data_IF_512699725611
#
_entry.id   IF_512699725611
#
_cell.length_a   1.000
_cell.length_b   1.000
_cell.length_c   1.000
_cell.angle_alpha   90.00
_cell.angle_beta   90.00
_cell.angle_gamma   90.00
#
_symmetry.space_group_name_H-M   'P 1'
#
loop_
_entity.id
_entity.type
_entity.pdbx_description
1 polymer ?
#
# COMPACT_ATOMS: atom_id res chain seq x y z
N UNK A 1 12.69 -23.03 24.91
CA UNK A 1 12.23 -22.20 23.68
C UNK A 1 12.62 -23.25 22.38
N UNK A 2 11.82 -23.34 21.58
CA UNK A 2 12.45 -24.11 20.12
C UNK A 2 13.48 -22.55 19.31
N UNK A 3 15.31 -22.84 19.22
CA UNK A 3 15.78 -22.30 19.23
C UNK A 3 15.53 -22.52 17.32
N UNK A 4 14.93 -21.32 16.50
CA UNK A 4 15.24 -21.47 15.16
C UNK A 4 16.86 -21.42 14.51
N UNK A 5 16.06 -21.69 13.30
CA UNK A 5 17.78 -22.20 12.79
C UNK A 5 17.99 -20.70 11.95
N UNK A 6 19.65 -19.98 11.43
CA UNK A 6 19.87 -19.02 10.75
C UNK A 6 19.64 -19.40 9.26
N UNK A 7 19.21 -18.58 8.42
CA UNK A 7 19.02 -18.55 6.93
C UNK A 7 20.64 -18.95 6.39
N UNK A 8 21.13 -17.88 7.23
CA UNK A 8 22.49 -18.22 6.72
C UNK A 8 23.48 -19.58 7.26
N UNK A 9 22.89 -20.29 8.42
CA UNK A 9 23.69 -21.17 9.08
C UNK A 9 22.71 -22.57 7.88
N UNK A 10 21.79 -22.14 7.56
CA UNK A 10 21.08 -23.35 6.55
C UNK A 10 21.86 -23.68 5.25
N UNK A 11 22.29 -22.49 4.74
CA UNK A 11 22.77 -21.70 3.31
C UNK A 11 23.93 -21.85 3.44
N UNK A 12 25.41 -21.80 4.25
CA UNK A 12 26.70 -22.10 4.60
C UNK A 12 27.70 -22.54 3.92
N UNK A 13 27.09 -23.47 2.84
CA UNK A 13 27.70 -23.34 1.46
C UNK A 13 27.86 -23.16 0.77
N UNK A 14 26.52 -22.62 0.11
CA UNK A 14 26.48 -21.46 -0.82
C UNK A 14 27.17 -20.46 -0.93
N UNK A 15 26.83 -19.88 0.50
CA UNK A 15 27.80 -18.60 0.59
C UNK A 15 29.30 -18.94 0.97
N UNK A 16 29.89 -19.93 1.54
CA UNK A 16 31.14 -20.53 1.34
C UNK A 16 31.54 -20.89 -0.10
N UNK A 17 30.83 -21.13 -1.32
CA UNK A 17 31.51 -21.26 -2.56
C UNK A 17 31.03 -20.13 -3.13
N UNK A 18 30.51 -18.96 -2.56
CA UNK A 18 30.06 -17.78 -3.08
C UNK A 18 31.65 -17.05 -2.54
N UNK A 19 31.97 -16.78 -1.50
CA UNK A 19 33.34 -16.18 -0.46
C UNK A 19 34.22 -16.76 -1.70
N UNK A 20 34.83 -18.09 -1.57
CA UNK A 20 35.39 -18.69 -2.02
C UNK A 20 35.71 -18.10 -3.65
N UNK A 21 34.62 -18.03 -4.64
CA UNK A 21 35.11 -17.65 -5.65
C UNK A 21 35.31 -16.20 -6.21
N UNK A 22 34.62 -15.25 -5.19
CA UNK A 22 34.82 -14.16 -5.20
C UNK A 22 36.43 -13.46 -4.41
N UNK A 23 37.20 -14.47 -3.56
CA UNK A 23 38.62 -14.67 -3.36
C UNK A 23 39.36 -15.06 -4.95
N UNK A 24 39.02 -16.00 -5.50
CA UNK A 24 39.53 -16.82 -6.60
C UNK A 24 39.70 -15.39 -7.57
N UNK A 25 38.22 -14.83 -7.74
CA UNK A 25 38.29 -13.52 -8.79
C UNK A 25 39.02 -12.86 -8.45
N UNK A 26 39.22 -12.20 -7.13
CA UNK A 26 40.07 -11.15 -6.82
C UNK A 26 41.56 -11.32 -7.12
N UNK A 27 41.77 -12.58 -6.33
CA UNK A 27 43.75 -13.14 -6.53
C UNK A 27 43.69 -13.02 -8.45
N UNK A 28 42.74 -13.40 -9.15
CA UNK A 28 43.03 -13.69 -10.37
C UNK A 28 42.58 -12.03 -11.00
N UNK A 29 42.03 -10.50 -10.92
CA UNK A 29 42.21 -9.51 -11.46
C UNK A 29 43.40 -9.20 -10.75
N UNK A 30 43.25 -8.89 -8.90
CA UNK A 30 45.00 -8.41 -8.82
C UNK A 30 46.18 -9.00 -9.38
N UNK A 31 46.38 -10.61 -10.21
CA UNK A 31 47.38 -10.75 -10.81
C UNK A 31 46.95 -10.36 -12.76
N UNK A 32 46.43 -9.20 -12.97
CA UNK A 32 46.21 -9.45 -14.12
C UNK A 32 45.31 -9.67 -15.32
N UNK A 33 44.53 -10.15 -14.57
CA UNK A 33 43.35 -11.44 -14.95
C UNK A 33 44.21 -12.74 -16.34
N UNK A 34 45.49 -12.62 -15.47
CA UNK A 34 46.36 -14.06 -16.61
C UNK A 34 46.51 -15.15 -15.03
N UNK A 35 46.48 -16.63 -15.53
CA UNK A 35 46.06 -17.29 -14.71
C UNK A 35 47.16 -17.52 -14.03
N UNK A 36 47.59 -17.66 -12.76
CA UNK A 36 49.02 -17.73 -11.69
C UNK A 36 49.11 -19.32 -12.02
N UNK A 37 49.95 -19.50 -13.17
CA UNK A 37 50.26 -20.74 -13.80
C UNK A 37 51.42 -20.31 -15.23
N UNK A 38 52.32 -21.47 -14.86
CA UNK A 38 53.28 -21.51 -15.90
C UNK A 38 54.22 -22.60 -15.33
N UNK A 39 54.60 -23.31 -15.70
CA UNK A 39 55.70 -24.15 -15.74
C UNK A 39 57.27 -23.76 -16.55
N UNK A 40 58.26 -23.95 -15.67
CA UNK A 40 59.24 -23.69 -16.29
C UNK A 40 59.95 -24.42 -17.01
N UNK A 41 60.24 -25.26 -17.90
CA UNK A 41 61.05 -26.43 -18.50
C UNK A 41 62.44 -26.21 -17.98
N UNK A 42 63.32 -26.67 -17.42
CA UNK A 42 64.68 -26.66 -17.52
C UNK A 42 65.61 -28.10 -17.66
N UNK A 43 65.98 -27.88 -18.93
CA UNK A 43 66.50 -29.14 -20.18
C UNK A 43 68.18 -29.79 -18.69
N UNK A 44 68.55 -29.00 -17.56
CA UNK A 44 69.33 -30.01 -16.75
C UNK A 44 68.63 -30.45 -15.09
N UNK A 45 69.77 -30.62 -14.63
CA UNK A 45 69.52 -30.56 -13.08
C UNK A 45 70.03 -29.07 -12.21
N UNK A 46 69.81 -28.49 -11.49
CA UNK A 46 70.38 -27.75 -10.22
C UNK A 46 71.36 -28.21 -9.74
N UNK A 47 72.11 -27.58 -9.50
CA UNK A 47 73.86 -28.00 -9.12
C UNK A 47 73.41 -28.45 -7.20
N UNK A 48 72.83 -27.66 -6.59
CA UNK A 48 72.57 -27.39 -5.53
C UNK A 48 71.09 -27.19 -5.36
N UNK A 49 70.21 -27.24 -3.59
CA UNK A 49 69.19 -27.22 -3.44
C UNK A 49 69.08 -26.06 -3.18
N UNK A 50 69.79 -24.84 -2.97
CA UNK A 50 70.03 -23.58 -2.49
C UNK A 50 70.18 -22.95 -3.99
N UNK A 51 70.47 -23.29 -5.31
CA UNK A 51 70.65 -22.58 -6.64
C UNK A 51 69.05 -22.99 -7.23
N UNK A 52 68.82 -24.25 -6.70
CA UNK A 52 66.76 -23.91 -6.99
C UNK A 52 65.78 -22.81 -6.06
N UNK A 53 66.50 -22.79 -5.23
CA UNK A 53 66.12 -21.86 -4.15
C UNK A 53 65.96 -20.18 -4.40
N UNK A 54 67.22 -20.14 -4.48
CA UNK A 54 67.61 -18.60 -5.52
C UNK A 54 67.31 -18.15 -6.52
N UNK A 55 66.85 -19.44 -7.54
CA UNK A 55 65.81 -19.25 -8.62
C UNK A 55 64.85 -19.10 -8.43
N UNK A 56 64.06 -19.83 -7.87
CA UNK A 56 62.84 -19.73 -7.43
C UNK A 56 62.43 -18.11 -6.98
N UNK A 57 63.05 -17.48 -6.00
CA UNK A 57 62.77 -16.26 -5.47
C UNK A 57 63.36 -15.15 -6.07
N UNK A 58 64.44 -15.17 -7.06
CA UNK A 58 64.55 -14.50 -8.08
C UNK A 58 63.20 -15.04 -9.29
N UNK A 59 62.85 -15.60 -9.66
CA UNK A 59 61.42 -15.66 -10.63
C UNK A 59 60.81 -14.71 -9.93
N UNK A 60 60.18 -15.39 -8.82
CA UNK A 60 58.77 -14.30 -7.93
C UNK A 60 58.87 -12.90 -7.78
N UNK A 61 60.15 -12.38 -7.65
CA UNK A 61 60.55 -10.93 -7.27
C UNK A 61 60.51 -10.42 -8.51
N UNK A 62 60.67 -10.82 -9.48
CA UNK A 62 60.84 -10.56 -10.76
C UNK A 62 59.27 -10.59 -11.74
N UNK A 63 58.57 -11.17 -11.13
CA UNK A 63 57.28 -11.16 -11.62
C UNK A 63 56.15 -10.94 -11.03
N UNK A 64 56.03 -10.50 -9.32
CA UNK A 64 55.18 -9.83 -8.26
C UNK A 64 55.24 -7.89 -8.58
N UNK A 65 54.19 -7.77 -7.98
CA UNK A 65 54.24 -6.30 -7.97
C UNK A 65 54.14 -5.40 -8.99
N UNK A 66 55.04 -4.35 -8.89
CA UNK A 66 55.34 -3.54 -10.53
C UNK A 66 55.95 -4.16 -11.16
N UNK A 67 56.55 -5.44 -11.23
CA UNK A 67 57.77 -6.25 -12.15
C UNK A 67 56.63 -6.66 -13.06
N UNK A 68 55.25 -6.76 -12.61
CA UNK A 68 54.27 -8.13 -13.22
C UNK A 68 54.58 -7.34 -14.68
N UNK A 69 53.97 -8.10 -15.95
CA UNK A 69 54.23 -8.07 -17.07
C UNK A 69 55.64 -8.03 -17.84
N UNK A 70 56.82 -7.30 -17.25
CA UNK A 70 58.20 -7.19 -17.49
C UNK A 70 59.02 -8.51 -18.46
N UNK A 71 58.92 -8.34 -19.33
CA UNK A 71 59.96 -9.63 -20.28
C UNK A 71 61.00 -10.52 -19.05
N UNK A 72 60.59 -11.46 -19.36
CA UNK A 72 61.33 -12.64 -18.15
C UNK A 72 62.29 -12.92 -19.34
N UNK A 73 64.19 -12.70 -18.73
CA UNK A 73 65.32 -13.37 -19.68
C UNK A 73 65.17 -14.54 -19.29
N UNK A 74 65.23 -16.03 -19.60
CA UNK A 74 65.25 -17.26 -19.28
C UNK A 74 66.66 -17.70 -19.64
N UNK A 75 67.38 -18.04 -18.86
CA UNK A 75 68.94 -18.71 -19.04
C UNK A 75 69.06 -20.11 -19.75
N UNK A 76 70.21 -20.67 -19.88
CA UNK A 76 70.54 -21.91 -20.10
C UNK A 76 69.49 -23.02 -21.13
N UNK A 77 68.48 -22.37 -21.94
CA UNK A 77 67.61 -23.10 -22.73
C UNK A 77 66.22 -23.15 -22.18
N UNK A 78 66.32 -22.80 -20.93
CA UNK A 78 64.33 -22.96 -19.95
C UNK A 78 63.76 -21.82 -21.40
N UNK A 79 62.33 -23.14 -20.77
CA UNK A 79 61.48 -22.35 -21.42
C UNK A 79 60.01 -22.38 -20.41
N UNK A 80 59.56 -21.26 -20.15
CA UNK A 80 58.18 -20.88 -19.95
C UNK A 80 57.23 -21.28 -20.56
N UNK A 81 56.41 -22.46 -20.51
CA UNK A 81 55.14 -23.20 -20.92
C UNK A 81 53.87 -22.22 -20.18
N UNK A 82 53.07 -20.98 -20.87
CA UNK A 82 52.05 -20.08 -20.59
C UNK A 82 50.91 -21.29 -20.24
N UNK A 83 50.08 -21.59 -19.55
CA UNK A 83 48.87 -22.04 -19.17
C UNK A 83 47.67 -21.02 -19.43
N UNK A 84 46.87 -21.34 -20.98
CA UNK A 84 46.00 -20.63 -21.46
C UNK A 84 45.00 -20.30 -20.49
N UNK A 85 44.02 -18.83 -20.69
CA UNK A 85 42.63 -19.01 -20.25
C UNK A 85 41.49 -18.84 -21.46
N UNK A 86 41.51 -19.99 -22.05
CA UNK A 86 40.72 -19.24 -23.29
C UNK A 86 39.13 -19.04 -23.08
N UNK A 87 38.33 -19.76 -21.88
CA UNK A 87 36.87 -19.23 -21.57
C UNK A 87 36.70 -19.02 -20.31
N UNK A 88 37.49 -18.28 -19.32
CA UNK A 88 36.87 -18.81 -17.73
C UNK A 88 36.20 -17.03 -18.26
N UNK A 89 36.64 -15.94 -18.33
CA UNK A 89 35.99 -14.48 -18.37
C UNK A 89 34.39 -14.41 -18.52
N UNK A 90 34.34 -14.97 -19.03
CA UNK A 90 32.16 -15.06 -19.90
C UNK A 90 31.72 -16.21 -18.19
N UNK A 91 32.50 -17.16 -18.13
CA UNK A 91 31.84 -18.42 -17.46
C UNK A 91 31.70 -17.46 -15.86
N UNK A 92 33.03 -16.58 -15.36
CA UNK A 92 33.04 -15.94 -14.10
C UNK A 92 32.25 -15.17 -13.69
N UNK A 93 31.50 -14.18 -14.90
CA UNK A 93 30.97 -13.17 -14.82
C UNK A 93 29.43 -13.94 -14.64
N UNK A 94 29.09 -14.96 -15.59
CA UNK A 94 27.96 -16.08 -15.11
C UNK A 94 27.65 -16.51 -13.48
N UNK A 95 28.79 -17.17 -13.49
CA UNK A 95 28.79 -17.19 -11.70
C UNK A 95 28.79 -16.42 -10.74
N UNK A 96 28.85 -14.96 -11.18
CA UNK A 96 28.84 -13.66 -10.37
C UNK A 96 27.49 -13.63 -10.24
N UNK A 97 27.01 -13.21 -11.10
CA UNK A 97 25.32 -13.29 -11.52
C UNK A 97 24.41 -14.45 -10.48
N UNK A 98 25.14 -15.65 -10.94
CA UNK A 98 24.33 -16.59 -10.06
C UNK A 98 24.54 -16.50 -9.01
N UNK A 99 25.65 -16.28 -8.11
CA UNK A 99 25.80 -16.07 -6.68
C UNK A 99 24.92 -14.70 -6.30
N UNK A 100 24.32 -13.87 -6.97
CA UNK A 100 23.59 -12.73 -6.29
C UNK A 100 22.46 -13.37 -6.32
N UNK A 101 21.59 -14.20 -7.20
CA UNK A 101 20.60 -15.23 -7.36
C UNK A 101 20.09 -16.05 -6.06
N UNK A 102 21.39 -17.09 -5.62
CA UNK A 102 21.59 -17.85 -4.81
C UNK A 102 21.10 -17.26 -3.39
N UNK A 103 21.93 -16.27 -3.05
CA UNK A 103 21.86 -15.47 -2.40
C UNK A 103 20.36 -14.75 -1.47
N UNK A 104 19.77 -14.26 -3.03
CA UNK A 104 18.42 -13.20 -2.91
C UNK A 104 17.73 -14.97 -2.38
N UNK A 105 17.39 -15.82 -3.31
CA UNK A 105 16.46 -16.85 -3.10
C UNK A 105 16.78 -17.72 -1.71
N UNK A 106 17.95 -17.20 -1.05
CA UNK A 106 18.06 -17.80 0.31
C UNK A 106 17.06 -16.94 1.37
N UNK A 107 16.77 -15.82 1.06
CA UNK A 107 15.74 -14.63 2.32
C UNK A 107 14.70 -14.50 1.35
N UNK A 108 14.27 -15.05 0.05
CA UNK A 108 12.72 -15.00 -0.86
C UNK A 108 13.02 -13.99 -1.46
N UNK A 109 14.31 -13.20 -1.42
CA UNK A 109 13.74 -11.93 -2.18
C UNK A 109 14.29 -12.13 -3.63
N UNK A 110 13.11 -11.55 -4.01
CA UNK A 110 13.14 -11.36 -5.93
C UNK A 110 14.27 -10.51 -6.29
N UNK A 111 15.12 -11.03 -7.37
CA UNK A 111 16.06 -10.57 -7.86
C UNK A 111 16.28 -8.83 -8.72
N UNK A 112 14.72 -8.30 -8.92
CA UNK A 112 14.68 -7.15 -9.00
C UNK A 112 14.64 -6.37 -8.25
N UNK A 113 14.34 -6.64 -6.59
CA UNK A 113 14.18 -5.71 -5.55
C UNK A 113 16.04 -5.37 -4.97
N UNK A 114 17.04 -6.19 -5.32
CA UNK A 114 18.21 -5.72 -5.41
C UNK A 114 19.27 -5.80 -6.39
N UNK A 115 18.38 -4.80 -7.40
CA UNK A 115 19.07 -4.33 -8.24
C UNK A 115 19.43 -5.38 -9.46
N UNK A 116 18.84 -6.37 -9.54
CA UNK A 116 19.33 -7.21 -11.06
C UNK A 116 18.15 -7.23 -11.72
N UNK A 117 18.14 -6.79 -12.56
CA UNK A 117 16.96 -6.77 -13.67
C UNK A 117 16.93 -7.30 -14.96
N UNK A 118 17.99 -8.63 -14.94
CA UNK A 118 18.48 -9.26 -16.43
C UNK A 118 17.40 -9.85 -17.30
N UNK A 119 16.39 -9.94 -16.04
CA UNK A 119 15.07 -10.81 -16.81
C UNK A 119 13.68 -10.32 -16.53
N UNK A 120 13.68 -8.86 -15.83
CA UNK A 120 12.59 -8.25 -15.19
C UNK A 120 12.13 -6.88 -16.16
N UNK A 121 11.14 -7.52 -16.85
CA UNK A 121 10.53 -6.74 -17.47
C UNK A 121 9.56 -5.52 -16.45
N UNK A 122 9.22 -4.33 -16.99
CA UNK A 122 8.27 -3.85 -16.28
C UNK A 122 7.21 -4.31 -16.22
N UNK A 123 6.43 -5.12 -16.98
CA UNK A 123 5.07 -5.60 -16.57
C UNK A 123 4.85 -6.67 -15.37
N UNK A 124 6.35 -7.53 -15.20
CA UNK A 124 6.34 -8.60 -14.11
C UNK A 124 6.71 -7.86 -12.88
N UNK A 125 7.58 -6.80 -12.90
CA UNK A 125 7.85 -6.29 -11.70
C UNK A 125 7.04 -5.76 -10.86
N UNK A 126 5.61 -5.50 -11.22
CA UNK A 126 4.49 -4.98 -10.41
C UNK A 126 4.21 -6.71 -9.68
N UNK A 127 4.06 -7.24 -10.38
CA UNK A 127 3.84 -8.97 -10.10
C UNK A 127 4.65 -9.61 -9.36
N UNK A 128 5.89 -9.41 -9.20
CA UNK A 128 6.95 -9.59 -8.10
C UNK A 128 7.14 -9.37 -7.56
N UNK A 129 6.57 -7.77 -7.09
CA UNK A 129 6.50 -7.25 -5.75
C UNK A 129 5.55 -7.40 -4.94
N UNK A 130 4.23 -7.81 -5.91
CA UNK A 130 3.40 -8.61 -4.98
C UNK A 130 3.78 -9.98 -4.18
N UNK A 131 4.64 -10.71 -5.62
CA UNK A 131 4.83 -12.33 -4.49
C UNK A 131 5.66 -11.83 -3.69
N UNK A 132 6.68 -11.17 -3.26
CA UNK A 132 7.54 -10.31 -2.03
C UNK A 132 7.14 -10.30 -0.79
N UNK A 133 6.00 -9.43 -1.54
CA UNK A 133 4.82 -9.33 -0.13
C UNK A 133 4.19 -10.40 0.14
N UNK A 134 3.71 -11.44 0.14
CA UNK A 134 2.78 -12.65 0.18
C UNK A 134 3.81 -13.86 0.77
N UNK A 135 4.81 -13.72 0.21
CA UNK A 135 5.87 -15.12 0.25
C UNK A 135 6.59 -14.68 0.87
N UNK A 136 7.41 -13.47 1.24
CA UNK A 136 8.73 -13.22 2.26
C UNK A 136 7.93 -12.78 3.49
N UNK A 137 7.41 -11.33 3.00
CA UNK A 137 7.08 -10.17 4.29
C UNK A 137 5.99 -11.06 4.86
N UNK A 138 4.88 -10.93 4.32
CA UNK A 138 3.68 -11.83 5.39
C UNK A 138 3.68 -12.93 6.33
N UNK A 139 4.47 -13.83 5.74
CA UNK A 139 5.04 -14.95 7.27
C UNK A 139 6.36 -14.83 8.28
N UNK A 140 7.16 -13.35 7.50
CA UNK A 140 7.75 -12.85 9.04
C UNK A 140 6.47 -11.60 9.65
N UNK A 141 6.04 -11.06 9.35
CA UNK A 141 4.77 -10.26 9.88
C UNK A 141 3.81 -11.34 10.74
N UNK A 142 3.63 -12.34 10.58
CA UNK A 142 2.66 -13.00 11.25
C UNK A 142 3.48 -13.82 12.72
N UNK A 143 4.55 -13.94 11.65
CA UNK A 143 5.40 -14.75 13.42
C UNK A 143 6.12 -13.44 14.40
N UNK A 144 6.16 -12.09 14.33
CA UNK A 144 6.29 -10.83 14.86
C UNK A 144 4.78 -10.41 15.91
N UNK A 145 3.49 -10.80 14.71
CA UNK A 145 2.58 -10.85 15.59
C UNK A 145 2.05 -11.25 16.83
N UNK A 146 2.32 -12.65 15.97
CA UNK A 146 2.31 -14.21 17.26
C UNK A 146 3.06 -13.62 18.54
N UNK A 147 4.01 -13.00 18.46
CA UNK A 147 5.22 -13.48 19.19
C UNK A 147 4.77 -11.74 20.08
N UNK A 148 4.16 -10.93 19.55
CA UNK A 148 4.13 -9.56 19.98
C UNK A 148 2.52 -9.90 21.12
N UNK A 149 1.53 -10.99 20.15
CA UNK A 149 0.27 -11.05 21.06
C UNK A 149 0.41 -11.97 21.94
N UNK A 150 1.36 -13.12 22.27
CA UNK A 150 2.12 -13.66 22.96
C UNK A 150 2.91 -12.96 24.20
N UNK A 151 3.34 -12.55 23.82
CA UNK A 151 4.69 -11.36 24.88
C UNK A 151 3.96 -10.45 25.55
N UNK A 152 3.20 -9.78 24.88
CA UNK A 152 2.83 -8.19 25.11
C UNK A 152 1.00 -7.93 25.81
N UNK A 153 0.46 -8.98 25.00
CA UNK A 153 -0.87 -8.95 25.24
C UNK A 153 -1.61 -9.10 26.54
N UNK A 154 -2.07 -8.70 27.07
CA UNK A 154 -2.91 -9.20 28.47
C UNK A 154 -4.40 -10.11 27.68
N UNK A 155 -4.66 -11.11 29.00
CA UNK A 155 -5.99 -11.79 28.90
C UNK A 155 -7.08 -10.84 28.84
N UNK A 156 -7.72 -9.92 28.05
CA UNK A 156 -9.11 -9.70 28.29
C UNK A 156 -8.93 -8.30 27.27
N UNK A 157 -7.45 -7.86 26.44
CA UNK A 157 -7.82 -6.71 25.64
C UNK A 157 -8.58 -7.41 24.48
N UNK A 158 -8.99 -6.86 23.78
CA UNK A 158 -9.92 -6.78 22.42
C UNK A 158 -9.14 -5.99 21.44
N UNK A 159 -7.74 -5.97 21.53
CA UNK A 159 -6.70 -5.49 20.91
C UNK A 159 -6.37 -6.50 19.72
N UNK A 160 -6.10 -5.98 18.60
CA UNK A 160 -5.33 -7.30 17.42
C UNK A 160 -4.25 -6.32 16.70
N UNK A 161 -2.62 -7.01 17.01
CA UNK A 161 -2.12 -6.41 16.03
C UNK A 161 -1.72 -7.38 14.45
N UNK A 162 -1.42 -6.25 13.95
CA UNK A 162 -1.96 -6.46 12.03
C UNK A 162 -0.76 -5.45 11.71
N UNK A 163 0.48 -5.94 10.95
CA UNK A 163 1.24 -5.05 10.25
C UNK A 163 0.68 -4.80 8.75
N UNK A 164 0.32 -3.61 8.35
CA UNK A 164 -0.04 -3.45 7.54
C UNK A 164 0.28 -3.22 5.75
N UNK A 165 -0.04 -4.04 5.24
CA UNK A 165 0.68 -4.16 3.84
C UNK A 165 0.19 -3.08 3.34
N UNK A 166 -1.29 -3.01 3.06
CA UNK A 166 -2.41 -2.25 2.12
C UNK A 166 -1.31 -0.62 1.48
N UNK A 167 -0.39 -0.28 1.95
CA UNK A 167 0.36 0.73 1.36
C UNK A 167 1.40 0.08 0.63
N UNK A 168 1.85 -1.00 0.33
CA UNK A 168 2.54 -2.08 -0.12
C UNK A 168 2.57 -2.10 -1.14
N UNK A 169 0.82 -3.15 -1.43
CA UNK A 169 0.21 -3.23 -2.78
C UNK A 169 -0.80 -2.28 -2.97
N UNK A 170 -0.66 -1.11 -2.20
CA UNK A 170 -1.09 0.14 -3.08
C UNK A 170 -0.37 0.38 -4.62
N UNK A 171 0.70 -0.16 -4.89
CA UNK A 171 1.12 -0.34 -6.58
C UNK A 171 -0.27 -0.57 -7.88
N UNK A 172 -0.94 -1.57 -7.44
CA UNK A 172 -2.08 -1.41 -8.35
C UNK A 172 -3.68 -1.08 -7.42
N UNK A 173 -3.82 -0.32 -7.39
CA UNK A 173 -4.95 0.97 -6.43
C UNK A 173 -6.20 0.46 -7.51
N UNK A 174 -5.72 0.21 -9.29
CA UNK A 174 -6.92 0.16 -10.16
C UNK A 174 -7.56 -1.03 -9.86
N UNK A 175 -7.23 -1.84 -9.67
CA UNK A 175 -7.19 -3.02 -9.81
C UNK A 175 -7.93 -3.60 -8.24
N UNK A 176 -7.27 -2.93 -7.13
CA UNK A 176 -8.05 -3.28 -6.17
C UNK A 176 -8.98 -2.40 -5.86
N UNK A 177 -9.40 -0.87 -6.62
CA UNK A 177 -10.62 -0.66 -6.62
C UNK A 177 -11.83 -1.30 -7.68
N UNK A 178 -11.22 -1.28 -8.96
CA UNK A 178 -12.06 -2.51 -9.57
C UNK A 178 -12.47 -3.54 -8.71
N UNK A 179 -11.81 -4.60 -8.08
CA UNK A 179 -11.92 -5.72 -7.30
C UNK A 179 -13.22 -5.38 -6.13
N UNK A 180 -13.28 -4.25 -5.69
CA UNK A 180 -13.95 -3.76 -4.25
C UNK A 180 -15.29 -3.12 -5.45
N UNK A 181 -15.14 -2.36 -6.25
CA UNK A 181 -16.44 -2.05 -7.42
C UNK A 181 -17.11 -2.85 -8.02
N UNK A 182 -16.43 -4.16 -7.99
CA UNK A 182 -17.25 -5.52 -8.84
C UNK A 182 -18.31 -6.29 -6.99
N UNK A 183 -17.32 -6.30 -5.82
CA UNK A 183 -17.93 -6.80 -5.14
C UNK A 183 -19.15 -6.26 -4.83
N UNK A 184 -19.33 -5.22 -4.49
CA UNK A 184 -20.17 -4.44 -3.85
C UNK A 184 -21.03 -3.90 -4.47
N UNK A 185 -21.12 -3.56 -6.32
CA UNK A 185 -22.19 -3.56 -7.32
C UNK A 185 -22.51 -4.77 -7.23
N UNK A 186 -21.61 -6.17 -7.51
CA UNK A 186 -22.77 -7.31 -7.71
C UNK A 186 -23.30 -8.04 -6.52
N UNK A 187 -23.10 -7.58 -5.53
CA UNK A 187 -24.05 -7.74 -3.78
C UNK A 187 -23.24 -9.02 -2.87
N UNK A 188 -22.08 -9.39 -3.42
CA UNK A 188 -21.48 -10.70 -2.56
C UNK A 188 -20.49 -9.82 -1.48
N UNK A 189 -19.84 -8.43 -1.44
CA UNK A 189 -18.91 -7.72 -0.60
C UNK A 189 -20.02 -6.74 -0.23
N UNK A 190 -19.87 -6.20 1.35
CA UNK A 190 -20.60 -5.72 1.72
C UNK A 190 -19.88 -4.39 2.09
N UNK A 191 -20.25 -3.25 2.47
CA UNK A 191 -19.39 -1.56 2.32
C UNK A 191 -18.84 -1.83 3.37
N UNK A 192 -18.91 -2.22 5.18
CA UNK A 192 -18.65 -2.74 5.92
C UNK A 192 -17.09 -3.75 5.76
N UNK A 193 -17.50 -4.73 5.13
CA UNK A 193 -15.90 -5.45 4.37
C UNK A 193 -14.89 -4.93 4.21
N UNK A 194 -15.41 -4.28 2.94
CA UNK A 194 -14.62 -3.74 2.33
C UNK A 194 -13.62 -2.58 3.07
N UNK A 195 -14.51 -2.00 4.21
CA UNK A 195 -13.89 -0.95 5.17
C UNK A 195 -13.00 -1.44 5.87
N UNK A 196 -13.20 -2.69 6.52
CA UNK A 196 -12.77 -3.50 7.50
C UNK A 196 -11.43 -4.21 6.86
N UNK A 197 -11.49 -4.47 5.11
CA UNK A 197 -10.17 -4.99 4.89
C UNK A 197 -9.49 -3.94 4.08
N UNK A 198 -9.68 -2.28 4.56
CA UNK A 198 -8.94 -1.09 4.60
C UNK A 198 -8.10 -0.60 5.39
N UNK A 199 -8.10 -1.24 6.63
CA UNK A 199 -7.99 -0.91 7.84
C UNK A 199 -8.80 0.32 8.75
N UNK A 200 -9.92 0.24 7.97
CA UNK A 200 -11.10 1.44 8.52
C UNK A 200 -11.96 1.13 9.19
N UNK A 201 -12.53 1.57 10.24
CA UNK A 201 -13.69 1.50 11.45
C UNK A 201 -15.32 1.15 10.45
N UNK A 202 -15.93 0.04 10.67
CA UNK A 202 -17.14 0.33 10.05
C UNK A 202 -18.13 1.56 10.45
N UNK A 203 -19.14 1.37 9.41
CA UNK A 203 -20.02 2.49 9.46
C UNK A 203 -21.64 2.03 10.11
N UNK A 204 -22.19 2.93 10.29
CA UNK A 204 -23.79 2.03 10.86
C UNK A 204 -24.92 2.39 9.28
N UNK A 205 -25.15 1.18 9.11
CA UNK A 205 -25.99 1.24 8.03
C UNK A 205 -25.48 0.49 6.73
N UNK A 206 -24.11 -0.01 6.47
CA UNK A 206 -23.10 -0.40 5.62
C UNK A 206 -23.22 -1.89 5.45
N UNK A 207 -23.67 -2.74 6.42
CA UNK A 207 -23.51 -4.02 6.75
C UNK A 207 -24.67 -4.59 5.57
N UNK A 208 -25.62 -4.18 4.83
CA UNK A 208 -26.49 -5.21 3.91
C UNK A 208 -24.95 -4.79 2.58
N UNK A 209 -25.33 -6.05 1.85
CA UNK A 209 -25.19 -5.93 0.53
C UNK A 209 -26.47 -5.35 -0.28
N UNK A 210 -25.79 -4.53 -1.40
CA UNK A 210 -26.32 -3.56 -2.85
C UNK A 210 -27.03 -4.94 -3.40
N UNK A 211 -28.41 -4.80 -3.61
CA UNK A 211 -28.91 -5.72 -4.80
C UNK A 211 -28.55 -4.76 -6.09
N UNK A 212 -28.70 -4.95 -7.17
CA UNK A 212 -28.83 -4.52 -8.44
C UNK A 212 -29.99 -4.17 -8.79
N UNK A 213 -30.67 -3.14 -9.57
CA UNK A 213 -31.75 -3.10 -9.43
C UNK A 213 -32.37 -3.79 -10.85
N UNK A 214 -31.47 -4.34 -11.72
CA UNK A 214 -31.09 -5.22 -12.67
C UNK A 214 -31.20 -6.51 -12.91
N UNK A 215 -30.59 -7.38 -11.12
CA UNK A 215 -30.54 -8.62 -11.36
C UNK A 215 -31.30 -8.83 -10.09
N UNK A 216 -33.05 -8.79 -10.10
CA UNK A 216 -34.15 -9.20 -9.19
C UNK A 216 -34.63 -10.15 -10.02
N UNK A 217 -35.05 -11.31 -9.14
CA UNK A 217 -35.88 -12.09 -10.13
C UNK A 217 -37.66 -11.52 -10.07
N UNK A 218 -38.44 -12.06 -11.23
CA UNK A 218 -39.32 -11.46 -11.56
C UNK A 218 -40.48 -10.86 -9.87
N UNK A 219 -40.44 -12.27 -9.62
CA UNK A 219 -40.94 -12.26 -7.72
C UNK A 219 -41.03 -10.86 -7.42
N UNK A 220 -39.38 -10.85 -6.33
CA UNK A 220 -38.83 -9.53 -6.32
C UNK A 220 -38.95 -8.25 -6.91
N UNK A 221 -39.17 -8.16 -8.17
CA UNK A 221 -39.02 -7.10 -9.10
C UNK A 221 -40.37 -6.47 -8.91
N UNK A 222 -41.92 -7.85 -8.99
CA UNK A 222 -43.01 -7.35 -8.99
C UNK A 222 -43.36 -6.87 -7.06
N UNK A 223 -42.92 -7.16 -6.67
CA UNK A 223 -42.93 -6.40 -5.18
C UNK A 223 -41.70 -5.07 -5.28
N UNK A 224 -40.94 -4.89 -5.66
CA UNK A 224 -40.06 -3.77 -5.37
C UNK A 224 -40.63 -2.24 -6.52
N UNK A 225 -41.42 -2.95 -7.83
CA UNK A 225 -42.73 -2.26 -8.39
C UNK A 225 -43.44 -1.82 -8.37
N UNK A 226 -44.63 -3.03 -7.03
CA UNK A 226 -45.72 -2.73 -6.26
C UNK A 226 -45.49 -1.32 -5.09
N UNK A 227 -44.20 -1.32 -4.36
CA UNK A 227 -43.94 -0.57 -3.65
C UNK A 227 -43.62 0.96 -4.25
N UNK A 228 -43.04 0.43 -5.62
CA UNK A 228 -43.27 2.03 -6.19
C UNK A 228 -44.50 2.30 -7.11
N UNK A 229 -45.46 1.38 -7.28
CA UNK A 229 -46.23 2.18 -7.90
C UNK A 229 -47.30 2.84 -6.87
N UNK A 230 -47.73 1.99 -5.74
CA UNK A 230 -48.18 2.11 -4.11
C UNK A 230 -47.83 3.96 -3.53
N UNK A 231 -46.17 4.17 -4.50
CA UNK A 231 -45.68 5.21 -3.40
C UNK A 231 -45.48 6.43 -4.53
N UNK A 232 -46.22 6.59 -5.72
CA UNK A 232 -46.63 7.48 -6.95
C UNK A 232 -47.48 8.58 -6.78
N UNK A 233 -46.80 9.25 -5.98
CA UNK A 233 -47.56 10.69 -5.31
C UNK A 233 -47.29 11.45 -6.88
N UNK A 234 -48.78 12.00 -7.44
CA UNK A 234 -48.98 12.76 -8.65
C UNK A 234 -47.69 13.99 -9.24
N UNK A 235 -47.42 14.04 -10.55
CA UNK A 235 -45.96 14.68 -10.64
C UNK A 235 -45.99 15.86 -10.15
N UNK A 236 -45.28 15.99 -9.24
CA UNK A 236 -44.27 16.92 -8.59
C UNK A 236 -43.10 17.70 -9.42
N UNK A 237 -43.12 18.71 -10.33
CA UNK A 237 -42.03 19.29 -10.67
C UNK A 237 -41.12 19.57 -9.80
N UNK A 238 -40.04 19.29 -9.52
CA UNK A 238 -38.52 19.25 -9.59
C UNK A 238 -37.44 18.33 -9.64
N UNK A 239 -36.65 18.04 -10.73
CA UNK A 239 -35.67 17.46 -10.70
C UNK A 239 -34.52 18.78 -10.50
N UNK A 240 -34.05 19.11 -9.35
CA UNK A 240 -33.11 20.34 -9.35
C UNK A 240 -31.38 19.86 -8.96
N UNK A 241 -30.89 20.32 -9.42
CA UNK A 241 -29.13 20.14 -9.20
C UNK A 241 -28.35 20.19 -8.15
N UNK A 242 -27.60 19.64 -8.27
CA UNK A 242 -26.89 18.61 -6.74
C UNK A 242 -26.28 20.04 -5.91
N UNK A 243 -26.47 21.32 -6.66
CA UNK A 243 -26.06 22.64 -5.67
C UNK A 243 -27.74 23.40 -5.55
N UNK A 244 -28.78 22.73 -5.86
CA UNK A 244 -29.94 23.47 -4.90
C UNK A 244 -30.27 22.40 -3.46
N UNK A 245 -29.77 21.29 -3.29
CA UNK A 245 -30.65 20.41 -2.47
C UNK A 245 -29.45 20.93 -1.35
N UNK A 246 -27.68 21.17 -1.63
CA UNK A 246 -27.52 22.12 -0.38
C UNK A 246 -27.51 23.37 -0.01
N UNK A 247 -28.33 24.25 -1.27
CA UNK A 247 -28.75 25.28 -0.79
C UNK A 247 -30.22 25.13 0.00
N UNK A 248 -31.09 24.28 -0.37
CA UNK A 248 -32.46 24.51 0.28
C UNK A 248 -31.77 23.70 1.96
N UNK A 249 -30.72 23.12 1.92
CA UNK A 249 -30.28 22.40 3.33
C UNK A 249 -30.09 23.57 4.09
N UNK A 250 -29.20 24.53 3.21
CA UNK A 250 -28.77 26.21 4.48
C UNK A 250 -30.38 26.90 4.56
N UNK A 251 -31.26 26.78 3.75
CA UNK A 251 -32.45 27.92 3.45
C UNK A 251 -33.02 27.07 4.99
N UNK A 252 -33.23 25.72 5.19
CA UNK A 252 -34.13 25.01 6.07
C UNK A 252 -33.05 25.48 7.82
N UNK A 253 -31.68 25.61 7.50
CA UNK A 253 -31.49 25.68 8.86
C UNK A 253 -31.30 26.97 9.50
N UNK A 254 -31.30 28.12 7.88
CA UNK A 254 -32.19 29.48 8.31
C UNK A 254 -32.88 29.66 9.12
N UNK A 255 -33.71 28.86 8.37
CA UNK A 255 -35.67 28.93 8.54
C UNK A 255 -35.72 29.01 10.68
N UNK A 256 -34.73 27.73 10.63
CA UNK A 256 -35.02 27.17 11.61
C UNK A 256 -34.58 28.07 12.79
N UNK A 257 -33.45 28.63 12.89
CA UNK A 257 -32.61 29.57 13.24
C UNK A 257 -33.15 30.61 13.71
N UNK A 258 -34.11 31.26 12.95
CA UNK A 258 -34.69 32.33 12.87
C UNK A 258 -35.91 32.27 13.54
N UNK A 259 -36.50 31.26 13.58
CA UNK A 259 -38.12 30.70 14.11
C UNK A 259 -37.93 30.60 15.88
N UNK A 260 -37.26 29.64 15.96
CA UNK A 260 -36.55 29.62 17.46
C UNK A 260 -35.77 31.00 18.22
N UNK A 261 -35.03 32.07 17.70
CA UNK A 261 -35.04 33.38 18.24
C UNK A 261 -36.39 33.95 18.14
N UNK A 262 -37.39 34.27 16.95
CA UNK A 262 -38.69 34.97 17.35
C UNK A 262 -39.08 34.18 18.35
N UNK A 263 -39.63 33.03 18.19
CA UNK A 263 -40.71 31.90 19.18
C UNK A 263 -40.04 32.91 20.60
N UNK A 264 -38.73 32.32 21.56
CA UNK A 264 -38.47 32.97 22.66
C UNK A 264 -38.16 34.47 22.69
N UNK A 265 -38.58 35.44 21.94
CA UNK A 265 -38.56 36.77 22.07
C UNK A 265 -39.94 36.95 22.39
N UNK A 266 -40.93 36.39 21.78
CA UNK A 266 -42.61 36.83 21.77
C UNK A 266 -43.12 35.96 22.88
N UNK A 267 -42.33 34.58 23.47
CA UNK A 267 -42.59 34.18 24.93
C UNK A 267 -42.49 34.80 25.80
N UNK A 268 -41.59 35.40 25.56
CA UNK A 268 -40.47 36.18 26.76
C UNK A 268 -41.34 37.68 26.89
N UNK A 269 -41.89 38.11 25.84
CA UNK A 269 -42.93 39.54 25.97
C UNK A 269 -44.32 39.70 25.67
N UNK A 270 -44.69 37.99 26.02
CA UNK A 270 -46.31 37.90 26.23
C UNK A 270 -47.19 38.46 25.10
N UNK A 271 -46.80 39.44 24.39
CA UNK A 271 -47.55 40.16 23.46
C UNK A 271 -47.19 39.67 21.75
N UNK A 272 -48.21 39.37 20.72
CA UNK A 272 -48.01 39.52 19.23
C UNK A 272 -48.60 40.50 18.73
N UNK A 273 -48.22 41.57 18.33
CA UNK A 273 -48.55 42.65 18.08
C UNK A 273 -47.96 43.16 16.60
N UNK A 274 -48.25 44.49 16.20
CA UNK A 274 -47.48 45.11 14.07
C UNK A 274 -46.20 44.89 14.57
N UNK A 275 -45.73 45.45 15.87
CA UNK A 275 -44.17 45.48 15.86
C UNK A 275 -43.68 43.66 15.60
N UNK A 276 -44.20 42.92 16.02
CA UNK A 276 -43.55 41.68 15.91
C UNK A 276 -43.98 40.85 14.79
N UNK A 277 -45.36 41.14 13.98
CA UNK A 277 -45.80 40.50 12.91
C UNK A 277 -45.00 41.72 11.47
N UNK A 278 -44.36 42.67 11.75
CA UNK A 278 -43.35 43.19 10.35
C UNK A 278 -42.17 42.67 10.73
N UNK A 279 -41.65 42.43 12.11
CA UNK A 279 -40.42 41.75 12.22
C UNK A 279 -40.15 40.31 11.74
N UNK A 280 -41.63 39.67 11.96
CA UNK A 280 -41.64 38.14 11.48
C UNK A 280 -41.29 38.32 9.79
N UNK A 281 -42.35 39.42 9.27
CA UNK A 281 -42.38 39.27 7.32
C UNK A 281 -41.20 39.56 7.37
N UNK A 282 -40.37 40.41 7.67
CA UNK A 282 -38.94 41.03 7.75
C UNK A 282 -38.18 39.59 7.49
N UNK A 283 -38.43 38.81 8.66
CA UNK A 283 -37.29 37.67 8.84
C UNK A 283 -37.80 36.95 7.89
N UNK A 284 -38.29 36.67 7.05
CA UNK A 284 -39.13 35.38 6.35
C UNK A 284 -39.48 35.92 5.20
N UNK A 285 -39.05 37.17 4.46
CA UNK A 285 -39.56 38.45 3.64
C UNK A 285 -40.86 37.58 2.60
N UNK A 286 -41.78 37.59 3.82
CA UNK A 286 -43.21 37.47 3.44
C UNK A 286 -43.73 38.40 3.80
N UNK A 287 -44.69 38.57 2.79
CA UNK A 287 -46.32 39.41 3.31
C UNK A 287 -46.86 39.79 4.94
N UNK A 288 -46.61 40.70 5.02
CA UNK A 288 -47.46 41.59 6.41
C UNK A 288 -48.90 40.59 6.68
N UNK A 289 -49.72 40.73 5.57
CA UNK A 289 -51.09 40.69 5.40
C UNK A 289 -50.99 38.87 5.60
N UNK A 290 -50.49 38.01 4.98
CA UNK A 290 -49.94 36.58 5.00
C UNK A 290 -49.65 36.24 6.70
N UNK A 291 -48.62 37.11 7.44
CA UNK A 291 -47.90 36.95 9.20
C UNK A 291 -49.09 37.28 9.96
N UNK A 292 -49.97 38.69 9.74
CA UNK A 292 -51.10 39.11 10.26
C UNK A 292 -52.48 37.71 10.56
N UNK A 293 -52.58 36.74 9.74
CA UNK A 293 -53.24 36.68 9.81
C UNK A 293 -53.27 34.82 10.17
N UNK A 294 -51.57 34.58 10.30
CA UNK A 294 -50.65 33.59 11.38
C UNK A 294 -51.08 33.90 12.81
N UNK A 295 -50.66 34.92 12.58
CA UNK A 295 -50.24 35.28 14.21
C UNK A 295 -52.20 35.85 14.93
N UNK A 296 -53.12 35.93 13.89
CA UNK A 296 -54.57 35.81 14.79
C UNK A 296 -54.72 34.04 14.97
N UNK A 297 -54.25 32.75 14.94
CA UNK A 297 -54.30 31.38 14.91
C UNK A 297 -54.03 31.23 15.91
N UNK A 298 -52.84 32.12 16.50
CA UNK A 298 -52.03 31.73 17.08
C UNK A 298 -52.88 32.13 18.69
N UNK A 299 -52.55 31.07 19.82
CA UNK A 299 -53.73 31.30 21.71
C UNK A 299 -52.40 31.04 22.46
N UNK A 300 -53.13 32.50 23.39
CA UNK A 300 -52.29 32.42 24.59
C UNK A 300 -52.90 31.58 25.99
N UNK A 301 -51.51 30.67 26.54
CA UNK A 301 -49.88 31.58 26.65
C UNK A 301 -49.28 31.23 25.07
N UNK A 302 -48.43 31.66 24.61
CA UNK A 302 -47.15 31.67 23.89
C UNK A 302 -46.15 30.64 24.18
N UNK A 303 -46.36 29.37 24.53
CA UNK A 303 -45.12 28.46 24.45
C UNK A 303 -44.28 28.28 23.55
N UNK A 304 -42.99 28.25 23.99
CA UNK A 304 -41.96 28.49 22.87
C UNK A 304 -41.80 27.59 22.31
N UNK A 305 -42.02 26.32 22.51
CA UNK A 305 -41.88 25.10 21.47
C UNK A 305 -42.88 25.25 20.65
N UNK A 306 -44.38 25.36 20.69
CA UNK A 306 -45.06 25.45 19.50
C UNK A 306 -45.38 26.85 18.91
N UNK A 307 -45.10 27.53 19.07
CA UNK A 307 -44.83 28.85 18.54
C UNK A 307 -43.33 28.42 17.61
N UNK A 308 -42.50 27.89 18.27
CA UNK A 308 -41.28 27.84 16.64
C UNK A 308 -41.90 26.75 15.76
N UNK A 309 -42.32 25.95 16.63
CA UNK A 309 -42.72 24.62 15.01
C UNK A 309 -43.57 25.39 14.19
N UNK A 310 -44.63 26.27 14.51
CA UNK A 310 -45.52 27.18 13.92
C UNK A 310 -44.97 28.25 13.04
N UNK A 311 -43.79 28.84 13.11
CA UNK A 311 -42.84 29.63 12.68
C UNK A 311 -42.24 29.24 11.42
N UNK A 312 -41.73 27.67 11.94
CA UNK A 312 -41.12 26.72 11.03
C UNK A 312 -41.85 26.45 9.79
N UNK A 313 -42.83 26.19 10.13
CA UNK A 313 -44.06 26.07 8.70
C UNK A 313 -44.57 27.03 8.22
N UNK A 314 -44.38 28.51 9.02
CA UNK A 314 -44.74 29.62 8.33
C UNK A 314 -43.90 29.98 7.07
N UNK A 315 -42.56 29.70 7.72
CA UNK A 315 -41.38 30.02 7.14
C UNK A 315 -41.24 29.25 5.84
N UNK A 316 -41.55 27.79 5.99
CA UNK A 316 -41.42 27.24 4.95
C UNK A 316 -42.41 26.57 3.75
N UNK A 317 -43.79 27.21 4.34
CA UNK A 317 -44.66 27.31 3.18
C UNK A 317 -45.03 28.93 2.58
N UNK A 318 -43.99 29.39 1.64
CA UNK A 318 -42.73 30.85 1.24
C UNK A 318 -43.02 30.48 -0.36
#
# INVERSE_FOLDING_TARGET
>A
GLMGMSPIELARESLGMALAAQDYGARFFTNDAKPTGGWIEFPGTFKDPEAKRVFRDSYQAAQSGSNRGKVLVLENGMKFHEVGVTNKDAQFLELRKFQITDIARMFRVPPHMIADLDRATFSNIEQQSLEFVMHTMTPWAERWEASIESDLMLDGDQLEVEFDFANLMRGDAASRSAYYQSGIQNGWLTRNEARIAENLNPLQGLDQPLRPLNMVEEEDAEEAEQETESSDPAPTEDETDPADQESSLRFRKLVQSNSARLARRIAKKGSLGANETDLIAQAFGLEVSKVSAWAQLQTQPFEEAALAASLIQLGMNT
#
